data_IF_785830364409
#
_entry.id   IF_785830364409
#
_cell.length_a   1.000
_cell.length_b   1.000
_cell.length_c   1.000
_cell.angle_alpha   90.00
_cell.angle_beta   90.00
_cell.angle_gamma   90.00
#
_symmetry.space_group_name_H-M   'P 1'
#
loop_
_entity.id
_entity.type
_entity.pdbx_description
1 polymer ?
#
# COMPACT_ATOMS: atom_id res chain seq x y z
N UNK A 1 16.86 -42.81 27.40
CA UNK A 1 16.57 -41.69 28.37
C UNK A 1 16.41 -40.46 28.15
N UNK A 2 15.42 -39.90 27.12
CA UNK A 2 15.50 -38.63 26.78
C UNK A 2 14.13 -38.24 26.64
N UNK A 3 12.58 -39.04 27.41
CA UNK A 3 11.51 -38.66 27.35
C UNK A 3 10.57 -37.86 28.68
N UNK A 4 11.66 -37.46 29.21
CA UNK A 4 10.61 -37.42 30.66
C UNK A 4 10.82 -35.17 30.87
N UNK A 5 11.66 -35.22 30.33
CA UNK A 5 11.72 -33.37 30.51
C UNK A 5 10.77 -32.38 29.71
N UNK A 6 10.03 -32.85 28.98
CA UNK A 6 8.72 -31.91 28.30
C UNK A 6 7.38 -32.88 28.88
N UNK A 7 7.36 -33.32 29.56
CA UNK A 7 5.88 -33.63 30.69
C UNK A 7 5.38 -32.49 31.25
N UNK A 8 4.65 -31.36 31.36
CA UNK A 8 4.37 -30.45 31.53
C UNK A 8 4.62 -28.75 31.05
N UNK A 9 5.15 -29.17 30.25
CA UNK A 9 4.75 -27.91 29.44
C UNK A 9 3.95 -27.82 28.06
N UNK A 10 3.41 -26.60 27.72
CA UNK A 10 1.95 -26.45 26.92
C UNK A 10 3.42 -26.53 25.74
N UNK A 11 2.15 -27.27 24.96
CA UNK A 11 2.36 -26.83 23.15
C UNK A 11 2.65 -25.69 22.54
N UNK A 12 3.17 -25.15 21.65
CA UNK A 12 3.40 -24.32 21.30
C UNK A 12 2.14 -22.91 20.67
N UNK A 13 1.08 -24.04 20.51
CA UNK A 13 -0.65 -23.64 20.38
C UNK A 13 -0.79 -23.14 21.52
N UNK A 14 -1.08 -23.94 22.19
CA UNK A 14 -1.37 -23.96 24.05
C UNK A 14 -0.57 -22.35 24.16
N UNK A 15 0.25 -22.13 24.30
CA UNK A 15 1.45 -20.95 24.83
C UNK A 15 1.16 -20.05 24.14
N UNK A 16 0.55 -20.02 22.88
CA UNK A 16 0.49 -18.50 22.09
C UNK A 16 -0.83 -18.20 22.21
N UNK A 17 -1.73 -18.95 22.29
CA UNK A 17 -3.43 -19.11 22.81
C UNK A 17 -3.41 -18.54 24.14
N UNK A 18 -2.70 -18.96 25.30
CA UNK A 18 -2.42 -18.33 26.49
C UNK A 18 -2.00 -16.94 26.73
N UNK A 19 -1.00 -16.66 25.53
CA UNK A 19 -0.31 -15.39 25.76
C UNK A 19 -1.26 -14.44 24.68
N UNK A 20 -2.14 -14.72 23.69
CA UNK A 20 -3.04 -14.26 23.49
C UNK A 20 -4.10 -13.78 24.14
N UNK A 21 -4.59 -14.54 24.97
CA UNK A 21 -5.92 -14.31 26.00
C UNK A 21 -5.27 -13.01 27.35
N UNK A 22 -3.93 -13.29 27.43
CA UNK A 22 -3.61 -12.02 28.28
C UNK A 22 -2.75 -11.15 28.25
N UNK A 23 -2.74 -10.85 27.32
CA UNK A 23 -1.93 -9.92 26.43
C UNK A 23 -3.16 -9.01 25.00
N UNK A 24 -3.41 -7.61 25.29
CA UNK A 24 -4.49 -7.20 23.89
C UNK A 24 -3.13 -6.12 23.41
N UNK A 25 -2.95 -6.14 22.73
CA UNK A 25 -1.78 -5.31 21.88
C UNK A 25 -2.16 -3.84 21.67
N UNK A 26 -1.75 -2.68 22.36
CA UNK A 26 -2.21 -1.49 22.18
C UNK A 26 -2.20 -0.98 20.77
N UNK A 27 -3.99 -0.36 20.76
CA UNK A 27 -4.20 0.15 19.52
C UNK A 27 -3.66 1.14 19.48
N UNK A 28 -2.37 2.25 19.43
CA UNK A 28 -2.29 3.46 19.70
C UNK A 28 -2.03 3.50 17.59
N UNK A 29 -2.69 4.85 17.04
CA UNK A 29 -2.73 5.38 15.71
C UNK A 29 -1.46 6.39 15.53
N UNK A 30 -0.94 6.38 14.46
CA UNK A 30 0.07 7.95 14.42
C UNK A 30 -0.20 8.28 12.46
N UNK A 31 0.18 9.03 12.83
CA UNK A 31 -0.03 9.77 11.07
C UNK A 31 1.31 9.44 10.20
N UNK A 32 1.48 8.88 9.10
CA UNK A 32 2.48 8.87 8.16
C UNK A 32 2.41 9.86 6.98
N UNK A 33 3.19 10.01 6.26
CA UNK A 33 3.36 10.53 4.88
C UNK A 33 3.27 9.59 4.28
N UNK A 34 2.38 9.59 3.25
CA UNK A 34 1.76 8.38 1.85
C UNK A 34 3.38 7.77 1.94
N UNK A 35 4.26 8.18 1.24
CA UNK A 35 5.79 7.59 0.77
C UNK A 35 6.56 6.89 2.53
N UNK A 36 6.29 6.79 3.19
CA UNK A 36 6.73 6.10 4.35
C UNK A 36 5.57 5.28 5.20
N UNK A 37 4.24 4.54 4.17
CA UNK A 37 2.97 4.24 4.87
C UNK A 37 3.45 2.63 4.52
N UNK A 38 4.67 2.32 3.18
CA UNK A 38 4.87 0.82 2.74
C UNK A 38 5.19 -0.04 4.43
N UNK A 39 4.57 -1.03 4.28
CA UNK A 39 4.91 -1.92 5.12
C UNK A 39 4.07 -1.95 6.72
N UNK A 40 3.37 -0.33 6.90
CA UNK A 40 2.79 0.05 7.82
C UNK A 40 1.21 -0.79 8.11
N UNK A 41 0.54 -0.75 8.70
CA UNK A 41 -0.83 -1.59 9.22
C UNK A 41 -1.75 -0.18 9.52
N UNK A 42 -2.93 -0.20 8.27
CA UNK A 42 -3.82 0.70 8.53
C UNK A 42 -4.96 0.68 9.38
N UNK A 43 -4.78 1.82 10.07
CA UNK A 43 -5.47 2.17 11.51
C UNK A 43 -6.83 2.18 11.53
N UNK A 44 -8.00 2.58 10.44
CA UNK A 44 -9.08 2.59 10.40
C UNK A 44 -9.09 2.87 8.71
N UNK A 45 -10.28 2.23 8.58
CA UNK A 45 -11.02 1.87 6.58
C UNK A 45 -10.59 3.66 6.41
N UNK A 46 -10.03 3.87 5.10
CA UNK A 46 -9.73 5.09 4.46
C UNK A 46 -11.06 4.65 2.88
N UNK A 47 -11.53 6.03 2.53
CA UNK A 47 -12.58 6.12 1.49
C UNK A 47 -11.72 7.13 0.42
N UNK A 48 -11.84 7.66 -0.76
CA UNK A 48 -11.65 8.76 -1.54
C UNK A 48 -12.06 9.85 -1.24
N UNK A 49 -11.83 10.71 -0.96
CA UNK A 49 -11.74 12.29 -1.26
C UNK A 49 -12.45 12.74 -2.59
N UNK A 50 -11.57 12.07 -3.60
CA UNK A 50 -11.37 13.00 -4.94
C UNK A 50 -12.57 11.92 -5.79
N UNK A 51 -12.89 12.67 -6.75
CA UNK A 51 -13.59 12.38 -8.07
C UNK A 51 -12.62 11.96 -9.11
N UNK A 52 -12.76 10.52 -10.03
CA UNK A 52 -11.87 11.21 -11.06
C UNK A 52 -12.45 9.91 -12.09
N UNK A 53 -12.33 10.56 -13.62
CA UNK A 53 -12.12 11.98 -13.75
C UNK A 53 -12.89 13.42 -13.33
N UNK A 54 -12.60 13.99 -13.23
CA UNK A 54 -13.49 15.58 -12.48
C UNK A 54 -14.75 15.33 -13.07
N UNK A 55 -14.26 15.61 -14.80
CA UNK A 55 -15.54 15.88 -15.64
C UNK A 55 -15.71 14.93 -16.32
N UNK A 56 -16.26 14.32 -17.36
CA UNK A 56 -15.78 13.38 -18.64
C UNK A 56 -15.12 13.47 -19.73
N UNK A 57 -14.08 12.57 -19.88
CA UNK A 57 -13.05 12.57 -20.95
C UNK A 57 -12.74 11.58 -21.84
N UNK A 58 -12.12 12.16 -22.38
CA UNK A 58 -11.84 10.90 -23.51
C UNK A 58 -10.58 10.33 -22.70
N UNK A 59 -11.37 8.57 -23.71
CA UNK A 59 -10.81 7.59 -23.14
C UNK A 59 -9.62 7.09 -24.29
N UNK A 60 -9.44 8.05 -25.48
CA UNK A 60 -8.52 7.62 -26.40
C UNK A 60 -8.13 8.87 -26.64
N UNK A 61 -6.55 9.21 -27.56
CA UNK A 61 -6.04 10.32 -28.71
C UNK A 61 -7.22 9.81 -29.78
N UNK A 62 -7.54 11.57 -30.20
CA UNK A 62 -9.01 11.49 -31.00
C UNK A 62 -9.50 13.07 -31.11
N UNK A 63 -10.49 12.87 -31.97
CA UNK A 63 -11.29 13.74 -32.19
C UNK A 63 -12.71 13.86 -31.75
N UNK A 64 -12.80 14.84 -30.69
CA UNK A 64 -14.36 14.81 -30.21
C UNK A 64 -15.36 15.85 -31.28
N UNK A 65 -16.47 15.22 -31.06
CA UNK A 65 -17.68 15.00 -32.25
C UNK A 65 -18.97 15.30 -31.74
N UNK A 66 -19.34 15.68 -32.63
CA UNK A 66 -21.06 15.44 -32.09
C UNK A 66 -21.36 14.28 -32.97
N UNK A 67 -22.21 13.15 -31.94
CA UNK A 67 -22.93 12.09 -32.31
C UNK A 67 -23.86 12.23 -33.11
N UNK A 68 -24.80 13.04 -32.87
CA UNK A 68 -25.69 13.55 -33.77
C UNK A 68 -25.72 13.79 -35.08
N UNK A 69 -24.29 14.07 -35.87
CA UNK A 69 -23.88 14.60 -37.20
C UNK A 69 -23.93 13.10 -38.06
N UNK A 70 -23.74 11.85 -36.92
CA UNK A 70 -23.75 10.62 -37.36
C UNK A 70 -24.68 9.83 -37.45
N UNK A 71 -25.38 10.23 -37.42
CA UNK A 71 -27.26 9.44 -36.84
C UNK A 71 -27.65 9.00 -38.39
N UNK A 72 -27.24 9.67 -39.23
CA UNK A 72 -27.68 9.35 -40.75
C UNK A 72 -26.36 8.43 -41.80
N UNK A 73 -25.66 8.14 -40.78
CA UNK A 73 -24.50 7.62 -41.41
C UNK A 73 -23.23 8.60 -41.14
N UNK A 74 -21.87 8.29 -42.14
CA UNK A 74 -20.90 8.63 -42.68
C UNK A 74 -21.41 10.28 -43.07
N UNK A 75 -21.14 11.62 -42.04
CA UNK A 75 -21.47 12.66 -42.45
C UNK A 75 -20.59 13.33 -43.68
N UNK A 76 -21.05 14.10 -44.49
CA UNK A 76 -19.84 15.08 -45.30
C UNK A 76 -19.34 16.19 -44.26
N UNK A 77 -17.98 15.76 -44.33
CA UNK A 77 -17.03 16.72 -43.35
C UNK A 77 -16.48 18.02 -44.19
N UNK A 78 -16.61 18.10 -45.34
CA UNK A 78 -15.99 18.80 -46.35
C UNK A 78 -16.16 20.59 -45.72
N UNK A 79 -17.32 20.35 -45.11
CA UNK A 79 -17.09 21.78 -44.58
C UNK A 79 -17.46 22.22 -43.01
N UNK A 80 -16.57 21.24 -43.06
CA UNK A 80 -16.69 21.27 -40.81
C UNK A 80 -15.64 21.87 -40.39
N UNK A 81 -15.48 22.58 -39.37
CA UNK A 81 -14.34 23.48 -39.07
C UNK A 81 -14.14 22.96 -37.46
N UNK A 82 -12.71 23.09 -37.51
CA UNK A 82 -12.01 23.05 -35.94
C UNK A 82 -12.55 23.87 -34.70
N UNK A 83 -12.90 23.68 -34.15
CA UNK A 83 -13.73 24.37 -32.63
C UNK A 83 -15.19 24.89 -32.90
N UNK A 84 -15.52 24.11 -33.99
CA UNK A 84 -17.40 24.54 -34.13
C UNK A 84 -17.80 22.66 -34.48
N UNK A 85 -16.78 22.10 -35.10
CA UNK A 85 -17.85 20.95 -35.57
C UNK A 85 -17.09 19.90 -34.93
N UNK A 86 -16.18 19.83 -34.62
CA UNK A 86 -15.24 19.42 -33.89
C UNK A 86 -14.36 19.75 -33.41
N UNK A 87 -13.36 19.13 -32.37
CA UNK A 87 -12.06 19.44 -31.37
C UNK A 87 -11.54 18.05 -31.15
N UNK A 88 -9.86 18.54 -30.91
CA UNK A 88 -8.86 17.42 -30.67
C UNK A 88 -9.16 17.01 -29.65
N UNK A 89 -9.14 16.04 -28.88
CA UNK A 89 -9.09 15.67 -27.51
C UNK A 89 -8.41 14.08 -27.23
N UNK A 90 -7.29 14.32 -26.62
CA UNK A 90 -6.74 13.31 -26.21
C UNK A 90 -6.90 12.69 -25.02
N UNK A 91 -6.51 11.56 -24.67
CA UNK A 91 -6.68 10.41 -23.64
C UNK A 91 -6.40 11.75 -22.21
N UNK A 92 -7.56 11.76 -21.73
CA UNK A 92 -7.96 11.77 -20.67
C UNK A 92 -8.33 13.45 -20.35
N UNK A 93 -8.21 14.38 -21.84
CA UNK A 93 -9.34 15.52 -22.04
C UNK A 93 -10.17 15.55 -21.96
N UNK A 94 -10.42 16.71 -21.21
CA UNK A 94 -11.77 17.33 -21.02
C UNK A 94 -12.00 18.37 -22.68
N UNK A 95 -13.18 18.00 -23.19
CA UNK A 95 -13.53 18.89 -24.38
C UNK A 95 -15.08 19.25 -24.00
N UNK A 96 -15.29 20.28 -24.89
CA UNK A 96 -16.53 21.36 -24.93
C UNK A 96 -17.53 20.67 -24.97
N UNK A 97 -18.75 20.85 -23.85
CA UNK A 97 -20.10 20.46 -24.10
C UNK A 97 -20.72 19.79 -25.07
N UNK A 98 -20.61 20.59 -26.60
CA UNK A 98 -21.33 20.43 -26.81
C UNK A 98 -20.98 19.57 -28.07
N UNK A 99 -19.70 18.79 -27.60
CA UNK A 99 -19.30 17.20 -28.06
C UNK A 99 -19.79 16.23 -27.21
N UNK A 100 -20.14 14.66 -27.77
CA UNK A 100 -20.92 14.27 -26.65
C UNK A 100 -19.95 12.63 -27.15
N UNK A 101 -19.07 12.77 -28.16
CA UNK A 101 -18.37 10.93 -28.60
C UNK A 101 -17.03 11.68 -29.06
N UNK A 102 -16.08 10.76 -28.90
CA UNK A 102 -14.96 10.94 -29.61
C UNK A 102 -14.29 9.59 -30.63
N UNK A 103 -14.01 9.99 -31.65
CA UNK A 103 -13.49 9.35 -32.25
C UNK A 103 -11.97 8.91 -32.71
N UNK A 104 -11.55 7.69 -32.31
CA UNK A 104 -10.08 7.36 -32.49
C UNK A 104 -9.14 8.23 -33.59
N UNK A 105 -8.35 8.96 -33.43
CA UNK A 105 -7.00 9.41 -34.05
C UNK A 105 -6.78 8.57 -35.00
N UNK A 106 -6.96 7.19 -34.88
CA UNK A 106 -6.21 6.32 -36.07
C UNK A 106 -7.25 6.24 -37.05
N UNK A 107 -8.43 6.95 -37.33
CA UNK A 107 -10.22 6.53 -37.58
C UNK A 107 -10.27 8.01 -38.28
N UNK A 108 -9.12 8.65 -37.96
CA UNK A 108 -9.49 10.04 -38.26
C UNK A 108 -7.98 10.88 -39.17
N UNK A 109 -8.28 11.47 -40.39
CA UNK A 109 -7.14 12.38 -40.81
C UNK A 109 -7.57 13.97 -40.62
N UNK A 110 -7.20 14.67 -40.19
CA UNK A 110 -6.83 16.07 -39.82
C UNK A 110 -5.89 16.69 -40.80
N UNK A 111 -6.63 17.32 -41.82
CA UNK A 111 -5.23 18.16 -42.92
C UNK A 111 -5.07 19.47 -41.97
N UNK A 112 -3.60 20.02 -42.56
CA UNK A 112 -3.23 21.51 -42.36
C UNK A 112 -4.58 22.86 -42.63
N UNK A 113 -5.70 22.69 -43.57
CA UNK A 113 -6.21 23.42 -43.80
C UNK A 113 -7.33 23.30 -42.57
N UNK A 114 -7.26 22.48 -41.66
CA UNK A 114 -8.13 22.05 -40.99
C UNK A 114 -9.34 20.91 -41.45
N UNK A 115 -9.36 20.65 -42.52
CA UNK A 115 -10.63 19.65 -42.87
C UNK A 115 -10.35 17.95 -42.40
N UNK A 116 -11.08 17.45 -41.61
CA UNK A 116 -11.08 16.60 -41.13
C UNK A 116 -11.93 15.08 -41.85
N UNK A 117 -11.42 13.90 -42.42
CA UNK A 117 -12.10 12.60 -42.86
C UNK A 117 -11.96 11.40 -42.25
N UNK A 118 -13.21 10.40 -41.77
CA UNK A 118 -13.09 9.39 -40.77
C UNK A 118 -13.17 8.30 -42.20
N UNK A 119 -12.58 7.21 -41.51
CA UNK A 119 -12.31 6.17 -42.05
C UNK A 119 -13.72 5.32 -42.16
N UNK A 120 -13.87 4.54 -43.36
CA UNK A 120 -15.79 4.57 -43.56
C UNK A 120 -16.37 3.53 -42.71
N UNK A 121 -15.47 2.84 -41.90
CA UNK A 121 -16.41 1.98 -40.81
C UNK A 121 -16.86 2.48 -39.50
N UNK A 122 -16.37 3.58 -39.38
CA UNK A 122 -16.41 4.55 -38.06
C UNK A 122 -17.68 4.83 -38.09
N UNK A 123 -18.35 4.28 -37.07
CA UNK A 123 -19.81 4.42 -36.39
C UNK A 123 -19.72 5.11 -34.77
N UNK A 124 -20.64 6.34 -34.86
CA UNK A 124 -20.82 7.16 -33.27
C UNK A 124 -22.18 6.95 -33.08
N UNK A 125 -21.93 7.15 -31.58
CA UNK A 125 -23.27 6.94 -30.93
C UNK A 125 -22.99 8.11 -30.16
N UNK A 126 -23.86 8.32 -29.38
CA UNK A 126 -23.95 9.73 -28.13
C UNK A 126 -23.17 8.55 -27.06
N UNK A 127 -22.05 9.28 -26.55
CA UNK A 127 -20.96 8.84 -25.36
C UNK A 127 -19.71 7.58 -26.22
N UNK A 128 -19.77 7.39 -26.99
CA UNK A 128 -18.82 6.92 -28.03
C UNK A 128 -17.20 7.13 -27.32
N UNK A 129 -16.78 6.61 -26.63
CA UNK A 129 -14.78 6.90 -26.56
C UNK A 129 -14.86 8.20 -25.49
N UNK A 130 -15.96 8.40 -24.66
CA UNK A 130 -16.17 9.13 -23.67
C UNK A 130 -16.42 8.22 -22.19
N UNK A 131 -14.99 8.86 -21.63
CA UNK A 131 -15.09 7.97 -20.00
C UNK A 131 -16.33 8.93 -19.24
N UNK A 132 -16.88 8.59 -18.47
CA UNK A 132 -17.72 9.39 -17.84
C UNK A 132 -17.19 9.87 -16.67
N UNK A 133 -17.69 10.86 -15.80
CA UNK A 133 -17.16 11.49 -14.51
C UNK A 133 -17.08 10.50 -13.60
N UNK A 134 -16.44 10.12 -12.66
CA UNK A 134 -16.32 9.47 -11.41
C UNK A 134 -16.28 8.38 -12.23
N UNK A 135 -15.59 7.97 -13.54
CA UNK A 135 -15.66 6.08 -14.17
C UNK A 135 -14.37 5.61 -13.43
N UNK A 136 -13.48 6.04 -12.90
CA UNK A 136 -12.33 5.63 -12.24
C UNK A 136 -12.38 5.36 -10.81
N UNK A 137 -13.02 6.51 -10.03
CA UNK A 137 -13.26 6.83 -8.74
C UNK A 137 -14.03 7.47 -8.15
N UNK A 138 -14.83 7.34 -6.89
CA UNK A 138 -15.56 8.30 -6.66
C UNK A 138 -15.13 9.00 -5.21
N UNK A 139 -15.73 10.09 -4.86
CA UNK A 139 -15.73 11.06 -3.45
C UNK A 139 -16.19 9.83 -2.80
N UNK A 140 -16.15 8.80 -1.08
CA UNK A 140 -16.68 8.08 -0.51
C UNK A 140 -16.60 6.77 -0.91
N UNK A 141 -16.04 6.28 -2.09
CA UNK A 141 -16.05 4.98 -2.22
C UNK A 141 -14.44 4.60 -1.55
N UNK A 142 -14.61 3.22 -0.94
CA UNK A 142 -13.83 2.30 -0.42
C UNK A 142 -12.51 2.49 -1.17
N UNK A 143 -11.35 2.41 -0.51
CA UNK A 143 -10.02 2.51 -0.74
C UNK A 143 -8.95 1.15 -0.34
N UNK A 144 -9.00 1.32 1.08
CA UNK A 144 -8.55 0.20 1.79
C UNK A 144 -9.14 -0.06 3.29
N UNK A 145 -9.26 -1.04 3.64
CA UNK A 145 -9.68 -1.65 4.97
C UNK A 145 -8.65 -1.56 5.96
N UNK A 146 -9.29 -0.96 7.63
CA UNK A 146 -8.12 -1.35 8.55
C UNK A 146 -8.05 -2.53 9.38
N UNK A 147 -7.00 -2.71 9.53
CA UNK A 147 -6.23 -4.15 9.90
C UNK A 147 -5.03 -4.27 8.09
N UNK A 148 -5.46 -3.77 7.32
CA UNK A 148 -4.43 -3.95 5.77
C UNK A 148 -3.23 -3.55 6.17
N UNK A 149 -2.04 -4.27 5.37
CA UNK A 149 -0.84 -4.00 5.73
C UNK A 149 -0.98 -3.25 3.89
N UNK A 150 -0.90 -2.12 4.18
CA UNK A 150 0.00 -1.25 2.96
C UNK A 150 0.85 -1.38 2.06
N UNK A 151 0.84 -2.35 1.18
CA UNK A 151 1.73 -2.35 -0.06
C UNK A 151 2.11 -1.20 -0.98
N UNK A 152 3.49 -1.36 -1.75
CA UNK A 152 3.46 0.06 -2.57
C UNK A 152 2.26 0.29 -3.49
N UNK A 153 1.78 -1.02 -4.47
CA UNK A 153 0.68 -0.83 -5.05
C UNK A 153 -0.53 -0.21 -4.58
N UNK A 154 -0.94 -0.17 -3.69
CA UNK A 154 -1.80 0.43 -2.80
C UNK A 154 -1.60 1.70 -2.78
N UNK A 155 -0.37 2.48 -2.63
CA UNK A 155 -0.23 3.84 -2.64
C UNK A 155 -0.66 4.28 -3.94
N UNK A 156 -0.79 3.89 -5.16
CA UNK A 156 -1.11 4.32 -5.74
C UNK A 156 -2.68 5.09 -6.01
N UNK A 157 -3.63 3.87 -5.50
CA UNK A 157 -5.14 3.87 -4.93
C UNK A 157 -5.42 4.79 -4.31
N UNK A 158 -4.16 5.06 -2.67
CA UNK A 158 -4.33 5.99 -2.11
C UNK A 158 -4.34 7.44 -2.46
N UNK A 159 -3.30 7.72 -3.43
CA UNK A 159 -2.50 8.67 -3.66
C UNK A 159 -3.83 9.66 -4.51
N UNK A 160 -4.57 8.95 -5.45
CA UNK A 160 -5.66 8.68 -6.42
C UNK A 160 -6.89 9.23 -5.73
N UNK A 161 -7.07 8.53 -4.53
CA UNK A 161 -8.16 8.99 -3.54
C UNK A 161 -7.42 10.05 -2.82
N UNK A 162 -6.66 11.03 -2.83
CA UNK A 162 -6.32 12.27 -2.41
C UNK A 162 -5.72 12.19 -0.59
N UNK A 163 -4.83 10.89 -0.51
CA UNK A 163 -4.72 10.74 0.56
C UNK A 163 -3.22 11.34 0.75
N UNK A 164 -2.70 12.06 1.35
CA UNK A 164 -1.59 12.38 1.68
C UNK A 164 -0.64 12.42 3.25
N UNK A 165 -1.54 11.70 3.97
CA UNK A 165 -0.96 11.29 5.33
C UNK A 165 -2.25 10.17 5.50
N UNK A 166 -1.40 9.13 5.81
CA UNK A 166 -2.72 8.12 6.20
C UNK A 166 -2.20 7.69 7.86
N UNK A 167 -3.65 7.25 8.48
CA UNK A 167 -3.60 6.34 10.01
C UNK A 167 -2.93 5.14 9.79
N UNK A 168 -1.65 4.83 10.44
CA UNK A 168 -1.55 3.84 10.56
C UNK A 168 -1.33 3.51 12.34
N UNK A 169 -1.50 1.67 12.57
CA UNK A 169 -0.63 1.76 13.54
C UNK A 169 0.84 1.94 14.19
N UNK A 170 0.66 2.36 15.54
CA UNK A 170 2.28 2.37 15.77
C UNK A 170 2.88 1.03 16.00
N UNK A 171 3.99 0.92 15.48
CA UNK A 171 4.87 -0.37 15.75
C UNK A 171 5.04 -0.57 16.64
N UNK A 172 4.83 -1.94 17.19
CA UNK A 172 5.09 -2.51 18.78
C UNK A 172 7.00 -2.67 18.46
N UNK A 173 7.08 -2.03 20.15
CA UNK A 173 8.30 -2.14 20.31
C UNK A 173 8.94 -3.63 20.80
N UNK A 174 9.66 -4.22 20.51
CA UNK A 174 9.92 -5.27 21.09
C UNK A 174 11.40 -5.62 21.50
N UNK A 175 11.75 -5.54 22.92
CA UNK A 175 13.16 -6.13 23.87
C UNK A 175 13.32 -7.65 23.56
N UNK A 176 14.46 -7.54 23.15
CA UNK A 176 14.81 -8.68 22.66
C UNK A 176 16.30 -8.99 23.97
N UNK A 177 16.15 -10.26 25.24
CA UNK A 177 17.55 -9.78 25.97
C UNK A 177 18.20 -11.30 25.58
N UNK A 178 19.07 -11.41 25.06
CA UNK A 178 20.17 -12.91 24.82
C UNK A 178 20.50 -13.17 26.15
N UNK A 179 20.71 -14.46 26.57
CA UNK A 179 21.16 -14.74 27.88
C UNK A 179 22.11 -15.88 27.08
N UNK A 180 23.17 -15.72 27.99
CA UNK A 180 24.17 -17.17 28.10
C UNK A 180 25.61 -16.46 28.69
N UNK A 181 25.58 -17.46 29.94
CA UNK A 181 27.36 -17.23 30.17
C UNK A 181 28.42 -17.55 29.08
N UNK A 182 28.03 -18.54 28.34
CA UNK A 182 29.06 -19.19 27.28
C UNK A 182 29.12 -18.22 25.82
N UNK A 183 28.02 -17.46 25.86
CA UNK A 183 27.51 -16.74 24.70
C UNK A 183 28.93 -15.42 24.75
N UNK A 184 29.20 -15.07 23.77
CA UNK A 184 30.60 -14.31 22.79
C UNK A 184 29.63 -13.30 22.05
N UNK A 185 29.50 -11.92 21.39
CA UNK A 185 29.39 -11.01 20.60
C UNK A 185 29.57 -11.75 18.67
N UNK A 186 28.84 -11.54 17.83
CA UNK A 186 29.06 -11.91 16.59
C UNK A 186 30.56 -10.90 16.47
N UNK A 187 31.40 -11.93 15.91
CA UNK A 187 32.62 -11.12 15.21
C UNK A 187 33.64 -11.26 16.18
N UNK A 188 33.55 -11.59 17.13
CA UNK A 188 34.57 -12.06 18.52
C UNK A 188 34.67 -13.93 18.22
N UNK A 189 36.22 -13.92 18.11
CA UNK A 189 36.37 -15.33 18.04
C UNK A 189 36.54 -16.36 19.28
N UNK A 190 35.58 -17.31 19.41
CA UNK A 190 34.97 -18.04 20.85
C UNK A 190 35.59 -18.80 21.04
N UNK A 191 36.51 -18.86 22.03
CA UNK A 191 37.31 -19.58 23.00
C UNK A 191 36.57 -21.04 23.36
N UNK A 192 37.12 -21.94 23.67
CA UNK A 192 36.88 -23.34 24.19
C UNK A 192 35.42 -23.37 25.13
N UNK A 193 34.21 -23.64 25.10
CA UNK A 193 33.38 -23.55 26.24
C UNK A 193 32.47 -22.27 25.46
N UNK A 194 32.36 -21.64 24.93
CA UNK A 194 32.44 -20.45 24.33
C UNK A 194 31.05 -20.33 22.90
N UNK A 195 30.16 -19.81 22.69
CA UNK A 195 29.24 -19.61 21.55
C UNK A 195 29.33 -18.55 20.74
N UNK A 196 28.95 -18.23 19.88
CA UNK A 196 28.75 -16.84 18.98
C UNK A 196 27.33 -16.37 19.54
N UNK A 197 26.68 -15.39 19.89
CA UNK A 197 25.31 -15.08 19.35
C UNK A 197 24.56 -14.77 18.01
N UNK A 198 24.31 -15.33 17.35
CA UNK A 198 23.71 -15.34 16.40
C UNK A 198 22.18 -15.19 16.50
N UNK A 199 21.44 -15.17 17.11
CA UNK A 199 20.07 -15.00 17.87
C UNK A 199 19.74 -13.81 17.99
N UNK A 200 20.61 -12.54 18.67
CA UNK A 200 19.88 -10.78 18.30
C UNK A 200 20.31 -10.72 17.51
N UNK A 201 21.68 -10.89 16.85
CA UNK A 201 21.19 -10.67 14.99
C UNK A 201 19.94 -10.99 13.96
N UNK A 202 19.65 -12.22 14.19
CA UNK A 202 18.45 -13.01 13.33
C UNK A 202 17.20 -12.43 14.21
N UNK A 203 17.32 -12.43 15.30
CA UNK A 203 16.23 -12.02 15.86
C UNK A 203 15.26 -10.42 15.63
N UNK A 204 16.35 -9.29 15.85
CA UNK A 204 16.39 -8.18 15.13
C UNK A 204 15.81 -8.19 13.55
N UNK A 205 16.76 -8.54 12.88
CA UNK A 205 15.97 -8.56 11.78
C UNK A 205 14.56 -9.13 11.23
N UNK A 206 13.98 -10.31 12.07
CA UNK A 206 12.70 -10.88 11.77
C UNK A 206 11.77 -9.83 11.92
N UNK A 207 12.35 -8.68 13.58
CA UNK A 207 10.90 -8.13 14.13
C UNK A 207 11.28 -7.15 12.98
N UNK A 208 12.19 -6.56 12.63
CA UNK A 208 11.93 -5.55 11.28
C UNK A 208 10.94 -5.84 10.15
N UNK A 209 11.71 -7.07 9.68
CA UNK A 209 10.76 -7.65 8.75
C UNK A 209 9.08 -8.25 9.04
N UNK A 210 9.04 -8.06 10.49
CA UNK A 210 7.45 -8.51 11.21
C UNK A 210 6.53 -7.25 10.73
N UNK A 211 7.69 -5.99 10.72
CA UNK A 211 6.94 -4.74 11.29
C UNK A 211 7.49 -3.84 12.58
N UNK A 212 7.94 -5.10 13.46
CA UNK A 212 8.42 -4.35 14.74
C UNK A 212 9.66 -3.78 15.04
N UNK A 213 9.60 -2.49 15.78
CA UNK A 213 10.60 -1.56 16.65
C UNK A 213 11.79 -2.95 17.52
N UNK A 214 12.41 -3.33 16.96
CA UNK A 214 13.34 -4.30 17.75
C UNK A 214 14.42 -3.17 18.96
N UNK A 215 14.62 -3.53 20.24
CA UNK A 215 15.28 -3.35 21.17
C UNK A 215 15.86 -4.07 21.83
N UNK A 216 17.54 -4.82 20.96
CA UNK A 216 18.09 -5.76 21.59
C UNK A 216 19.01 -5.00 22.78
N UNK A 217 18.95 -6.17 23.77
CA UNK A 217 19.81 -6.09 24.84
C UNK A 217 21.47 -6.55 24.68
N UNK A 218 21.94 -5.74 25.74
CA UNK A 218 23.27 -7.14 25.76
C UNK A 218 22.90 -8.37 26.17
N UNK A 219 24.28 -8.90 25.72
CA UNK A 219 24.38 -10.27 26.66
C UNK A 219 24.43 -9.75 27.87
N UNK A 220 23.75 -11.03 28.53
CA UNK A 220 23.27 -10.82 30.01
C UNK A 220 23.71 -12.47 30.40
N UNK A 221 24.51 -12.10 31.66
CA UNK A 221 25.23 -13.66 32.26
C UNK A 221 23.96 -14.83 32.78
N UNK A 222 23.83 -15.60 32.64
CA UNK A 222 23.08 -16.74 33.99
C UNK A 222 23.24 -16.42 34.98
N UNK A 223 22.98 -14.91 35.22
CA UNK A 223 23.07 -14.59 37.04
C UNK A 223 21.22 -13.77 37.20
N UNK A 224 20.83 -14.47 37.72
CA UNK A 224 19.52 -13.68 38.85
C UNK A 224 19.17 -12.09 38.51
N UNK A 225 20.05 -11.49 39.40
CA UNK A 225 20.55 -10.21 39.63
C UNK A 225 20.42 -9.86 38.00
N UNK A 226 21.27 -9.96 37.12
CA UNK A 226 21.44 -9.20 35.82
C UNK A 226 20.21 -9.59 35.10
N UNK A 227 19.64 -10.73 35.17
CA UNK A 227 18.83 -10.82 34.22
C UNK A 227 17.66 -10.25 34.75
N UNK A 228 17.14 -10.47 36.15
CA UNK A 228 15.97 -9.37 37.04
C UNK A 228 16.31 -7.92 36.26
N UNK A 229 17.12 -7.42 36.21
CA UNK A 229 17.66 -5.77 36.21
C UNK A 229 17.15 -5.56 34.58
N UNK A 230 17.55 -6.61 33.72
CA UNK A 230 17.81 -6.44 32.27
C UNK A 230 16.31 -6.52 31.67
N UNK A 231 15.02 -7.07 32.20
CA UNK A 231 13.86 -7.78 32.45
C UNK A 231 12.91 -6.42 32.90
N UNK A 232 13.43 -5.87 33.71
CA UNK A 232 12.49 -4.82 34.49
C UNK A 232 13.07 -3.46 33.11
N UNK A 233 14.31 -3.03 33.31
CA UNK A 233 14.40 -2.05 31.92
C UNK A 233 13.92 -2.30 30.67
N UNK A 234 13.44 -3.78 30.20
CA UNK A 234 13.05 -4.14 28.76
C UNK A 234 11.27 -3.46 28.69
N UNK A 235 10.94 -4.63 30.57
CA UNK A 235 9.49 -3.61 30.63
C UNK A 235 9.29 -2.61 30.63
N UNK A 236 9.90 -1.48 31.11
CA UNK A 236 9.84 0.09 31.12
C UNK A 236 10.09 0.52 29.66
N UNK A 237 10.77 -0.26 28.94
CA UNK A 237 10.93 0.61 27.19
C UNK A 237 10.06 -0.49 25.71
N UNK A 238 8.98 -1.46 26.28
CA UNK A 238 8.94 -2.39 25.08
C UNK A 238 8.01 -2.95 25.50
N UNK A 239 6.56 -3.45 24.56
CA UNK A 239 5.53 -3.89 24.55
C UNK A 239 5.43 -4.99 24.66
N UNK A 240 6.49 -6.16 24.62
CA UNK A 240 7.05 -7.36 24.41
C UNK A 240 8.29 -7.80 24.85
N UNK A 241 8.65 -8.53 25.87
CA UNK A 241 10.16 -9.26 25.91
C UNK A 241 10.24 -10.15 25.43
N UNK A 242 11.07 -10.53 24.63
CA UNK A 242 11.69 -12.12 24.59
C UNK A 242 12.77 -11.96 25.11
N UNK A 243 12.91 -13.19 25.98
CA UNK A 243 14.11 -13.64 26.48
C UNK A 243 14.50 -15.07 26.29
N UNK A 244 15.68 -15.35 25.34
CA UNK A 244 16.55 -16.13 24.78
C UNK A 244 17.34 -16.49 25.83
N UNK A 245 17.12 -17.78 26.22
CA UNK A 245 18.16 -18.64 27.08
C UNK A 245 18.62 -20.19 26.51
N UNK A 246 19.71 -20.35 26.39
CA UNK A 246 20.21 -21.71 25.55
C UNK A 246 19.45 -22.72 26.92
#
# INVERSE_FOLDING_TARGET
MGEKIMDGFPSREEALADFFAAWEPARSVEYVALDDAVGRVLACDLASTNTLPVVRASSFDGIAVKSAAFANGMPDTSSWKPGVDYVRADTGDDFPDAFDAVVMIEKAVVREDGSVTFDDDVTVEPGSGVRPAGSTLRAGEPLMSAGSIIRPTDLAALAMGGATMVPVRVKPRVAFIPTGSELVPAGIKPRRGQNVDTNSLMCKHLLIEYGAEPVVFPLVHDDPVELERAFEAALATADVVVVNGG
#
